data_IF_407178419292
#
_entry.id   IF_407178419292
#
_cell.length_a   1.000
_cell.length_b   1.000
_cell.length_c   1.000
_cell.angle_alpha   90.00
_cell.angle_beta   90.00
_cell.angle_gamma   90.00
#
_symmetry.space_group_name_H-M   'P 1'
#
loop_
_entity.id
_entity.type
_entity.pdbx_description
1 polymer ?
#
# COMPACT_ATOMS: atom_id res chain seq x y z
N UNK A 1 24.68 30.35 35.84
CA UNK A 1 23.83 30.82 36.75
C UNK A 1 23.99 32.07 36.43
N UNK A 2 23.38 32.99 36.62
CA UNK A 2 22.03 33.36 35.38
C UNK A 2 22.53 34.42 33.98
N UNK A 3 21.65 34.38 33.28
CA UNK A 3 20.42 35.09 32.59
C UNK A 3 20.91 36.55 32.39
N UNK A 4 20.36 37.25 31.07
CA UNK A 4 19.40 38.32 30.60
C UNK A 4 19.45 38.77 29.42
N UNK A 5 19.17 37.66 28.07
CA UNK A 5 18.70 38.65 27.43
C UNK A 5 17.12 38.23 27.19
N UNK A 6 16.42 38.89 27.78
CA UNK A 6 14.92 39.20 27.95
C UNK A 6 14.60 40.29 26.46
N UNK A 7 14.47 40.10 25.36
CA UNK A 7 13.51 41.46 24.81
C UNK A 7 12.47 40.89 24.46
N UNK A 8 11.29 40.95 25.40
CA UNK A 8 10.06 41.06 25.06
C UNK A 8 9.83 41.63 23.43
N UNK A 9 9.62 40.90 22.67
CA UNK A 9 8.41 41.64 21.53
C UNK A 9 6.99 40.76 21.52
N UNK A 10 6.05 41.74 21.83
CA UNK A 10 4.61 41.70 22.25
C UNK A 10 4.06 41.45 21.27
N UNK A 11 3.33 39.97 21.67
CA UNK A 11 1.87 40.09 21.12
C UNK A 11 1.02 41.06 20.36
N UNK A 12 0.36 40.82 19.27
CA UNK A 12 -1.43 40.70 18.92
C UNK A 12 -1.72 40.85 17.36
N UNK A 13 -2.68 40.02 17.40
CA UNK A 13 -3.32 39.77 16.12
C UNK A 13 -4.55 38.69 16.19
N UNK A 14 -5.42 38.88 16.90
CA UNK A 14 -6.61 38.32 17.15
C UNK A 14 -7.60 37.89 15.87
N UNK A 15 -7.82 36.37 15.95
CA UNK A 15 -8.97 35.92 15.38
C UNK A 15 -10.01 36.55 14.04
N UNK A 16 -10.03 36.43 13.18
CA UNK A 16 -11.44 36.28 12.74
C UNK A 16 -11.81 34.63 12.12
N UNK A 17 -13.13 34.13 12.88
CA UNK A 17 -14.20 32.90 12.91
C UNK A 17 -14.86 33.25 11.89
N UNK A 18 -15.16 31.69 10.90
CA UNK A 18 -15.98 32.11 9.61
C UNK A 18 -16.61 30.23 9.93
N UNK A 19 -18.04 30.71 10.10
CA UNK A 19 -18.87 29.66 10.26
C UNK A 19 -19.14 28.84 9.30
N UNK A 20 -19.45 27.29 9.79
CA UNK A 20 -19.97 26.15 9.36
C UNK A 20 -20.72 26.14 8.32
N UNK A 21 -20.45 24.74 7.43
CA UNK A 21 -21.50 24.03 6.49
C UNK A 21 -21.33 22.40 6.92
N UNK A 22 -22.87 22.40 8.07
CA UNK A 22 -22.56 20.69 8.02
C UNK A 22 -23.77 20.13 6.57
N UNK A 23 -22.51 19.15 6.22
CA UNK A 23 -23.99 18.50 5.28
C UNK A 23 -23.80 17.03 5.98
N UNK A 24 -24.97 16.53 6.74
CA UNK A 24 -25.37 15.34 7.05
C UNK A 24 -25.91 15.11 5.24
N UNK A 25 -24.54 13.36 4.95
CA UNK A 25 -25.94 13.21 4.35
C UNK A 25 -25.22 11.57 4.62
N UNK A 26 -25.55 10.42 5.52
CA UNK A 26 -25.44 9.13 5.05
C UNK A 26 -25.79 8.41 4.11
N UNK A 27 -24.81 7.76 3.63
CA UNK A 27 -24.51 6.25 3.00
C UNK A 27 -23.86 5.65 3.01
N UNK A 28 -24.10 4.76 4.33
CA UNK A 28 -24.15 3.30 4.32
C UNK A 28 -24.49 2.52 3.22
N UNK A 29 -23.11 2.72 2.27
CA UNK A 29 -23.26 1.79 0.72
C UNK A 29 -23.09 0.29 1.81
N UNK A 30 -24.02 -0.57 2.08
CA UNK A 30 -23.83 -1.82 2.27
C UNK A 30 -23.92 -2.16 0.67
N UNK A 31 -22.28 -3.14 0.50
CA UNK A 31 -22.07 -3.43 -0.82
C UNK A 31 -22.83 -5.08 -0.68
N UNK A 32 -24.24 -4.66 -1.71
CA UNK A 32 -24.55 -6.21 -1.75
C UNK A 32 -23.57 -6.89 -2.32
N UNK A 33 -23.05 -7.53 -1.29
CA UNK A 33 -21.94 -9.10 -1.53
C UNK A 33 -23.13 -10.16 -2.30
N UNK A 34 -23.65 -10.28 -3.23
CA UNK A 34 -24.51 -11.17 -3.80
C UNK A 34 -23.14 -12.19 -3.69
N UNK A 35 -23.41 -13.25 -3.05
CA UNK A 35 -22.57 -14.41 -2.04
C UNK A 35 -22.79 -15.06 -4.13
N UNK A 36 -20.87 -15.02 -4.66
CA UNK A 36 -21.17 -15.91 -5.58
C UNK A 36 -21.81 -17.34 -5.30
N UNK A 37 -22.86 -18.14 -5.47
CA UNK A 37 -22.94 -19.41 -5.76
C UNK A 37 -21.88 -19.88 -6.43
N UNK A 38 -21.10 -20.45 -5.04
CA UNK A 38 -19.78 -21.63 -6.37
C UNK A 38 -20.77 -23.18 -6.78
N UNK A 39 -21.09 -22.94 -8.43
CA UNK A 39 -21.10 -23.43 -8.99
C UNK A 39 -20.06 -24.33 -9.46
N UNK A 40 -19.98 -25.44 -8.95
CA UNK A 40 -18.77 -26.78 -8.86
C UNK A 40 -18.91 -27.81 -10.40
N UNK A 41 -19.00 -26.53 -10.99
CA UNK A 41 -18.85 -27.79 -12.28
C UNK A 41 -18.43 -26.89 -13.26
N UNK A 42 -16.50 -27.34 -13.19
CA UNK A 42 -15.89 -26.69 -14.53
C UNK A 42 -14.70 -27.15 -14.16
N UNK A 43 -13.86 -28.31 -14.72
CA UNK A 43 -12.61 -28.60 -14.33
C UNK A 43 -12.03 -28.27 -16.05
N UNK A 44 -10.69 -27.41 -15.57
CA UNK A 44 -10.28 -26.55 -16.49
C UNK A 44 -10.01 -25.34 -15.96
N UNK A 45 -9.09 -24.71 -15.37
CA UNK A 45 -8.48 -23.21 -15.25
C UNK A 45 -7.53 -23.20 -14.34
N UNK A 46 -6.64 -22.20 -15.10
CA UNK A 46 -5.74 -21.88 -14.84
C UNK A 46 -5.62 -20.87 -13.56
N UNK A 47 -5.07 -21.14 -12.53
CA UNK A 47 -4.28 -20.06 -11.42
C UNK A 47 -5.40 -19.05 -11.37
N UNK A 48 -6.43 -18.86 -10.15
CA UNK A 48 -7.08 -17.54 -9.50
C UNK A 48 -6.49 -16.33 -8.66
N UNK A 49 -4.94 -16.67 -9.09
CA UNK A 49 -4.33 -15.90 -8.33
C UNK A 49 -3.27 -14.90 -8.95
N UNK A 50 -2.62 -13.80 -8.75
CA UNK A 50 -2.38 -12.55 -9.34
C UNK A 50 -0.99 -13.10 -10.35
N UNK A 51 -1.27 -12.40 -11.70
CA UNK A 51 -0.07 -12.67 -12.45
C UNK A 51 1.26 -12.19 -12.47
N UNK A 52 2.12 -13.71 -12.53
CA UNK A 52 3.43 -13.17 -12.39
C UNK A 52 4.02 -11.80 -13.36
N UNK A 53 4.89 -11.00 -12.86
CA UNK A 53 5.17 -10.05 -13.95
C UNK A 53 7.13 -9.78 -13.95
N UNK A 54 7.80 -10.00 -14.53
CA UNK A 54 9.32 -9.34 -14.71
C UNK A 54 9.50 -8.13 -15.90
N UNK A 55 9.63 -7.14 -15.15
CA UNK A 55 9.74 -5.73 -16.20
C UNK A 55 10.71 -4.96 -15.43
N UNK A 56 11.64 -4.22 -16.59
CA UNK A 56 12.21 -2.72 -16.29
C UNK A 56 10.88 -1.94 -16.11
N UNK A 57 10.94 -1.09 -14.78
CA UNK A 57 10.48 0.57 -14.77
C UNK A 57 11.00 1.17 -14.23
N UNK A 58 11.26 2.38 -15.15
CA UNK A 58 12.24 3.70 -14.49
C UNK A 58 13.69 3.14 -14.05
N UNK A 59 14.00 2.29 -15.00
CA UNK A 59 15.52 1.48 -15.01
C UNK A 59 15.62 0.42 -13.62
N UNK A 60 14.64 0.17 -12.87
CA UNK A 60 14.36 -0.73 -11.92
C UNK A 60 14.39 -1.78 -12.89
N UNK A 61 14.78 -2.74 -12.00
CA UNK A 61 14.00 -4.53 -12.40
C UNK A 61 13.05 -5.00 -11.49
N UNK A 62 11.95 -4.95 -11.72
CA UNK A 62 10.74 -5.40 -10.44
C UNK A 62 10.17 -6.78 -11.37
N UNK A 63 9.91 -8.10 -10.47
CA UNK A 63 9.51 -9.11 -10.74
C UNK A 63 8.94 -9.48 -9.57
N UNK A 64 7.35 -10.43 -9.84
CA UNK A 64 6.19 -10.86 -9.32
C UNK A 64 5.99 -12.06 -9.41
N UNK A 65 5.81 -12.96 -7.94
CA UNK A 65 5.63 -13.95 -9.04
C UNK A 65 4.49 -15.01 -7.55
N UNK A 66 3.55 -15.64 -7.89
CA UNK A 66 3.04 -16.79 -6.45
C UNK A 66 4.17 -17.33 -5.98
N UNK A 67 4.41 -16.85 -4.46
CA UNK A 67 5.04 -17.34 -3.10
C UNK A 67 4.30 -18.84 -2.55
N UNK A 68 5.05 -19.66 -3.23
CA UNK A 68 4.58 -20.94 -2.70
C UNK A 68 5.33 -22.12 -1.53
N UNK A 69 5.52 -20.72 -0.58
CA UNK A 69 6.48 -20.88 0.71
C UNK A 69 6.98 -20.33 1.28
N UNK A 70 7.01 -20.00 2.59
CA UNK A 70 7.96 -18.83 3.13
C UNK A 70 6.95 -18.00 3.83
N UNK A 71 7.84 -16.83 4.63
CA UNK A 71 6.99 -15.60 4.55
C UNK A 71 5.85 -15.22 3.96
N UNK A 72 5.96 -14.89 2.70
CA UNK A 72 5.50 -14.14 1.52
C UNK A 72 4.10 -15.45 1.33
N UNK A 73 3.84 -16.89 1.58
CA UNK A 73 3.14 -17.27 1.46
C UNK A 73 2.10 -16.84 2.48
N UNK A 74 2.73 -16.73 3.76
CA UNK A 74 1.80 -15.95 4.44
C UNK A 74 1.00 -14.58 4.60
N UNK A 75 1.42 -13.76 3.64
CA UNK A 75 1.01 -12.33 3.46
C UNK A 75 0.36 -12.31 1.91
N UNK A 76 -0.52 -13.29 1.63
CA UNK A 76 -1.37 -13.03 0.25
C UNK A 76 -1.27 -14.09 -0.74
N UNK A 77 0.24 -14.81 -0.36
CA UNK A 77 0.96 -15.65 -1.85
C UNK A 77 1.58 -15.50 -2.93
N UNK A 78 2.30 -13.91 -2.65
CA UNK A 78 2.49 -13.64 -3.79
C UNK A 78 3.96 -12.66 -3.64
N UNK A 79 5.20 -12.96 -4.03
CA UNK A 79 6.78 -12.45 -3.70
C UNK A 79 6.77 -11.60 -4.85
N UNK A 80 7.35 -10.18 -4.27
CA UNK A 80 7.51 -9.59 -5.19
C UNK A 80 9.19 -8.53 -5.10
N UNK A 81 9.71 -8.33 -5.96
CA UNK A 81 11.06 -7.99 -5.69
C UNK A 81 11.40 -6.87 -6.34
N UNK A 82 12.28 -5.62 -6.02
CA UNK A 82 12.92 -4.74 -6.76
C UNK A 82 14.41 -4.61 -6.84
N UNK A 83 15.22 -5.07 -7.92
CA UNK A 83 16.62 -5.25 -8.18
C UNK A 83 16.87 -6.26 -7.71
N UNK A 84 15.79 -7.09 -7.32
CA UNK A 84 16.50 -9.10 -6.71
C UNK A 84 16.28 -9.03 -5.11
N UNK A 85 16.02 -7.45 -4.80
CA UNK A 85 15.45 -7.08 -2.79
C UNK A 85 14.18 -7.19 -2.89
N UNK A 86 13.64 -8.10 -1.95
CA UNK A 86 12.50 -8.41 -1.48
C UNK A 86 11.32 -6.74 -0.89
N UNK A 87 10.41 -6.57 -1.80
CA UNK A 87 9.68 -5.53 -0.95
C UNK A 87 8.32 -6.58 -0.45
N UNK A 88 8.35 -5.95 0.84
CA UNK A 88 7.32 -6.81 1.08
C UNK A 88 5.59 -6.69 0.94
N UNK A 89 4.72 -7.25 0.60
CA UNK A 89 3.71 -6.93 0.29
C UNK A 89 2.71 -6.94 1.26
N UNK A 90 1.58 -6.79 1.22
CA UNK A 90 0.47 -8.16 1.88
C UNK A 90 -0.46 -7.43 1.15
N UNK A 91 -1.71 -9.00 0.72
CA UNK A 91 -3.43 -8.59 0.32
C UNK A 91 -3.75 -8.14 1.77
N UNK A 92 -4.74 -7.02 1.12
CA UNK A 92 -5.92 -7.35 1.86
C UNK A 92 -7.45 -7.89 1.87
N UNK A 93 -8.38 -8.41 3.08
CA UNK A 93 -8.61 -8.99 2.87
C UNK A 93 -10.11 -8.96 1.28
N UNK A 94 -10.33 -7.71 0.86
CA UNK A 94 -11.18 -7.16 0.06
C UNK A 94 -10.42 -7.60 -1.46
N UNK A 95 -9.16 -8.10 -1.56
CA UNK A 95 -8.30 -8.25 -2.49
C UNK A 95 -7.07 -7.29 -3.15
N UNK A 96 -7.11 -6.28 -2.28
CA UNK A 96 -6.09 -5.19 -2.52
C UNK A 96 -5.45 -5.30 -2.01
N UNK A 97 -4.11 -4.31 -2.55
CA UNK A 97 -2.50 -4.74 -2.44
C UNK A 97 -2.36 -3.15 -1.94
N UNK A 98 -1.05 -3.56 -0.62
CA UNK A 98 -0.63 -2.91 0.01
C UNK A 98 1.15 -3.13 -0.10
N UNK A 99 1.97 -2.48 0.48
CA UNK A 99 3.78 -2.85 0.54
C UNK A 99 3.99 -1.97 1.86
N UNK A 100 5.01 -2.45 2.61
CA UNK A 100 5.63 -1.69 3.49
C UNK A 100 5.98 -0.33 3.55
N UNK A 101 6.20 0.30 1.87
CA UNK A 101 6.54 1.23 1.81
C UNK A 101 5.24 2.68 1.43
N UNK A 102 4.48 1.69 0.54
CA UNK A 102 3.09 2.46 0.41
C UNK A 102 1.66 1.63 0.95
N UNK A 103 2.35 1.89 2.79
CA UNK A 103 1.25 0.84 3.70
C UNK A 103 -0.38 1.30 3.37
N UNK A 104 -0.46 2.79 3.32
CA UNK A 104 -1.86 3.75 3.58
C UNK A 104 -2.36 3.43 2.47
N UNK A 105 -1.56 2.90 0.90
CA UNK A 105 -2.27 3.08 0.00
C UNK A 105 -2.44 2.79 -0.61
N UNK A 106 -3.47 1.75 -1.09
CA UNK A 106 -3.73 0.62 -1.41
C UNK A 106 -4.09 0.73 -3.13
N UNK A 107 -3.93 -0.33 -3.51
CA UNK A 107 -4.27 -0.72 -5.19
C UNK A 107 -5.03 -2.22 -5.49
N UNK A 108 -5.16 -2.20 -6.78
CA UNK A 108 -5.83 -3.53 -6.86
C UNK A 108 -5.34 -4.74 -7.61
N UNK A 109 -4.04 -4.08 -8.33
CA UNK A 109 -2.98 -4.97 -8.69
C UNK A 109 -1.41 -5.05 -8.02
N UNK A 110 -0.90 -6.30 -7.58
CA UNK A 110 1.11 -6.12 -7.35
C UNK A 110 1.33 -5.36 -8.40
N UNK A 111 1.32 -5.00 -9.78
CA UNK A 111 1.93 -4.70 -10.37
C UNK A 111 2.32 -3.03 -10.22
N UNK A 112 1.11 -2.23 -10.38
CA UNK A 112 0.39 -1.07 -9.59
C UNK A 112 1.56 -0.58 -8.49
N UNK A 113 1.18 -1.55 -7.43
CA UNK A 113 1.61 -1.60 -6.44
C UNK A 113 3.19 -1.64 -6.62
N UNK A 114 3.80 -2.37 -7.19
CA UNK A 114 5.18 -2.30 -7.11
C UNK A 114 5.75 -1.29 -7.54
N UNK A 115 5.19 -0.48 -8.94
CA UNK A 115 5.53 0.66 -9.92
C UNK A 115 5.29 1.53 -8.67
N UNK A 116 4.40 2.24 -8.01
CA UNK A 116 4.65 2.87 -6.60
C UNK A 116 5.36 2.71 -5.86
N UNK A 117 5.79 1.82 -5.51
CA UNK A 117 6.99 1.39 -4.64
C UNK A 117 8.44 2.18 -4.99
N UNK A 118 8.42 1.84 -6.54
CA UNK A 118 9.90 1.92 -7.33
C UNK A 118 9.52 4.07 -7.35
N UNK A 119 8.43 4.35 -7.67
CA UNK A 119 8.43 6.12 -7.72
C UNK A 119 8.17 6.71 -6.17
N UNK A 120 7.90 5.62 -5.01
CA UNK A 120 8.53 6.45 -3.92
C UNK A 120 9.76 6.37 -3.39
N UNK A 121 11.07 5.36 -3.72
CA UNK A 121 11.99 4.69 -3.94
C UNK A 121 12.83 6.13 -4.34
N UNK A 122 12.25 6.74 -5.41
CA UNK A 122 12.80 7.95 -6.19
C UNK A 122 14.78 7.63 -6.40
N UNK A 123 15.23 6.34 -6.66
CA UNK A 123 16.19 6.05 -7.01
C UNK A 123 16.52 5.13 -5.91
N UNK A 124 16.49 5.26 -4.48
CA UNK A 124 17.07 4.85 -3.25
C UNK A 124 16.93 3.28 -3.22
N UNK A 125 18.15 2.25 -3.04
CA UNK A 125 18.03 0.77 -2.88
C UNK A 125 16.95 0.82 -1.75
N UNK A 126 16.07 -0.46 -2.47
CA UNK A 126 15.48 -1.17 -0.95
C UNK A 126 16.18 -2.13 -0.34
N UNK A 127 16.78 -2.16 1.15
CA UNK A 127 16.59 -3.16 1.96
C UNK A 127 15.67 -4.28 2.35
N UNK A 128 16.59 -5.05 2.40
CA UNK A 128 14.77 -6.11 3.21
C UNK A 128 15.18 -5.89 4.55
N UNK A 129 13.59 -6.26 4.74
CA UNK A 129 13.26 -6.26 6.77
C UNK A 129 14.27 -7.07 6.99
N UNK A 130 14.89 -7.29 7.87
CA UNK A 130 15.53 -8.24 8.75
C UNK A 130 14.17 -8.87 9.71
N UNK A 131 14.22 -9.60 9.78
CA UNK A 131 12.84 -11.15 10.69
C UNK A 131 14.17 -11.54 11.40
N UNK A 132 13.57 -11.20 12.82
CA UNK A 132 14.31 -11.50 14.35
C UNK A 132 13.49 -12.85 15.33
#
# INVERSE_FOLDING_TARGET
MSSNVSRRVVLRGTAAAAAGVALLATGAQAADHTGHTMDHTGHGGHGTGPAAFDEVYKGRRIVGKPATSGHEAHHGGFAVTIDGQELHVMQNADGTWISVINHYQVFDEPLSLTRAAVDALRGATLVPIAMN
#
